data_IF_106005127187
#
_entry.id   IF_106005127187
#
_cell.length_a   1.000
_cell.length_b   1.000
_cell.length_c   1.000
_cell.angle_alpha   90.00
_cell.angle_beta   90.00
_cell.angle_gamma   90.00
#
_symmetry.space_group_name_H-M   'P 1'
#
loop_
_entity.id
_entity.type
_entity.pdbx_description
1 polymer ?
#
# COMPACT_ATOMS: atom_id res chain seq x y z
N UNK A 1 26.28 12.64 -2.84
CA UNK A 1 27.33 11.59 -3.22
C UNK A 1 26.15 10.32 -2.78
N UNK A 2 26.10 9.55 -4.33
CA UNK A 2 25.62 8.28 -4.22
C UNK A 2 26.02 7.13 -3.72
N UNK A 3 25.11 6.69 -2.27
CA UNK A 3 25.71 5.64 -1.96
C UNK A 3 24.99 4.88 -2.51
N UNK A 4 25.74 3.34 -3.45
CA UNK A 4 24.76 2.52 -4.15
C UNK A 4 24.96 1.30 -2.79
N UNK A 5 23.77 0.98 -2.23
CA UNK A 5 23.87 -0.32 -1.56
C UNK A 5 23.43 -1.19 -1.81
N UNK A 6 24.45 -2.35 -2.62
CA UNK A 6 23.62 -3.14 -3.16
C UNK A 6 23.97 -4.33 -2.46
N UNK A 7 23.05 -4.91 -1.30
CA UNK A 7 22.65 -6.08 -0.35
C UNK A 7 22.56 -7.59 -1.81
N UNK A 8 23.32 -8.16 -1.10
CA UNK A 8 23.46 -9.50 -2.02
C UNK A 8 23.67 -10.80 -1.43
N UNK A 9 22.76 -11.54 -1.48
CA UNK A 9 22.62 -13.37 -0.88
C UNK A 9 22.76 -13.32 1.18
N UNK A 10 21.70 -13.51 1.83
CA UNK A 10 21.63 -14.14 2.84
C UNK A 10 20.67 -15.31 2.80
N UNK A 11 20.87 -16.53 3.10
CA UNK A 11 19.94 -17.53 3.06
C UNK A 11 19.60 -17.40 4.50
N UNK A 12 18.22 -17.71 4.66
CA UNK A 12 16.81 -17.99 5.63
C UNK A 12 16.93 -17.30 7.02
N UNK A 13 17.20 -16.40 7.01
CA UNK A 13 17.75 -15.47 8.01
C UNK A 13 16.33 -14.96 9.31
N UNK A 14 15.95 -15.15 10.00
CA UNK A 14 14.93 -14.77 11.15
C UNK A 14 15.16 -12.94 10.81
N UNK A 15 13.79 -12.57 10.21
CA UNK A 15 13.37 -11.07 9.83
C UNK A 15 13.82 -10.06 11.13
N UNK A 16 14.70 -9.22 10.68
CA UNK A 16 15.41 -8.35 12.09
C UNK A 16 13.56 -7.73 12.24
N UNK A 17 13.69 -7.58 13.87
CA UNK A 17 12.89 -7.17 14.65
C UNK A 17 13.27 -5.62 15.29
N UNK A 18 13.24 -4.52 14.38
CA UNK A 18 13.16 -3.17 14.71
C UNK A 18 11.71 -2.23 15.03
N UNK A 19 12.07 -1.36 16.10
CA UNK A 19 10.22 -0.80 16.18
C UNK A 19 10.14 0.59 15.58
N UNK A 20 11.03 0.60 14.15
CA UNK A 20 10.58 1.13 12.96
C UNK A 20 10.56 0.44 11.69
N UNK A 21 10.29 1.30 10.89
CA UNK A 21 10.05 0.99 9.40
C UNK A 21 11.21 0.30 9.18
N UNK A 22 11.38 -1.22 8.02
CA UNK A 22 12.10 -1.72 7.51
C UNK A 22 12.82 -0.68 6.46
N UNK A 23 12.68 -0.29 5.45
CA UNK A 23 13.16 0.63 4.69
C UNK A 23 12.20 1.86 4.07
N UNK A 24 13.37 2.89 4.63
CA UNK A 24 12.03 4.21 4.30
C UNK A 24 12.81 4.61 3.03
N UNK A 25 12.03 5.03 1.86
CA UNK A 25 12.71 5.39 0.79
C UNK A 25 11.94 6.97 0.59
N UNK A 26 12.44 7.98 0.53
CA UNK A 26 11.96 9.36 0.18
C UNK A 26 12.98 10.01 -0.94
N UNK A 27 12.93 11.15 -1.48
CA UNK A 27 13.55 11.82 -2.50
C UNK A 27 14.50 11.01 -3.42
N UNK A 28 13.97 10.00 -3.90
CA UNK A 28 14.87 9.05 -4.63
C UNK A 28 14.42 8.44 -6.07
N UNK A 29 15.18 8.31 -6.66
CA UNK A 29 14.55 7.59 -7.97
C UNK A 29 15.64 6.27 -7.74
N UNK A 30 15.47 5.17 -8.90
CA UNK A 30 15.94 4.39 -9.85
C UNK A 30 16.47 3.05 -8.55
N UNK A 31 15.34 3.09 -7.59
CA UNK A 31 15.50 2.36 -6.23
C UNK A 31 15.02 0.74 -6.58
N UNK A 32 15.48 -0.19 -6.03
CA UNK A 32 15.51 -1.45 -5.96
C UNK A 32 15.61 -2.26 -4.84
N UNK A 33 14.80 -3.15 -4.05
CA UNK A 33 14.73 -3.34 -3.25
C UNK A 33 14.39 -4.81 -3.43
N UNK A 34 15.23 -5.77 -2.89
CA UNK A 34 15.52 -7.02 -3.72
C UNK A 34 16.15 -8.50 -2.90
N UNK A 35 15.07 -9.80 -2.71
CA UNK A 35 15.47 -10.82 -2.10
C UNK A 35 15.94 -10.56 -0.48
N UNK A 36 14.38 -9.97 0.24
CA UNK A 36 14.43 -9.38 1.67
C UNK A 36 13.80 -10.10 2.35
N UNK A 37 14.05 -10.42 3.84
CA UNK A 37 12.87 -10.62 4.87
C UNK A 37 12.78 -9.72 5.68
N UNK A 38 11.61 -8.99 5.76
CA UNK A 38 11.32 -7.70 6.73
C UNK A 38 10.45 -7.78 7.73
N UNK A 39 10.45 -8.11 9.27
CA UNK A 39 9.52 -8.20 10.22
C UNK A 39 9.87 -6.65 11.07
N UNK A 40 8.56 -5.64 11.21
CA UNK A 40 9.15 -4.56 12.47
C UNK A 40 7.97 -4.36 13.12
N UNK A 41 8.35 -3.18 13.75
CA UNK A 41 7.12 -2.77 14.45
C UNK A 41 6.37 -1.84 13.65
N UNK A 42 6.46 -0.99 12.76
CA UNK A 42 6.27 -0.93 11.43
C UNK A 42 5.90 -0.85 9.99
N UNK A 43 6.08 -0.35 9.09
CA UNK A 43 6.16 -0.58 7.53
C UNK A 43 7.24 -1.47 7.51
N UNK A 44 7.50 -2.25 6.46
CA UNK A 44 8.25 -3.11 5.74
C UNK A 44 9.36 -2.20 4.69
N UNK A 45 8.28 -1.46 4.31
CA UNK A 45 8.82 -0.61 3.47
C UNK A 45 7.80 0.58 3.11
N UNK A 46 8.10 1.42 3.54
CA UNK A 46 7.91 3.22 3.46
C UNK A 46 8.27 3.93 2.41
N UNK A 47 6.91 4.36 1.48
CA UNK A 47 7.72 5.05 0.18
C UNK A 47 6.79 6.53 0.33
N UNK A 48 8.02 7.38 1.03
CA UNK A 48 7.45 9.32 1.18
C UNK A 48 7.75 9.90 -0.37
N UNK A 49 7.53 11.17 -0.36
CA UNK A 49 7.27 12.54 -1.58
C UNK A 49 8.32 12.44 -2.35
N UNK A 50 8.55 12.99 -3.68
CA UNK A 50 9.68 12.77 -4.12
C UNK A 50 10.46 11.41 -4.69
N UNK A 51 9.89 10.21 -4.47
CA UNK A 51 10.22 9.22 -4.75
C UNK A 51 9.51 8.29 -6.25
N UNK A 52 10.54 8.12 -7.12
CA UNK A 52 10.65 7.70 -8.28
C UNK A 52 11.00 6.39 -9.13
N UNK A 53 10.13 5.95 -9.79
CA UNK A 53 11.30 4.20 -10.97
C UNK A 53 11.80 3.32 -9.50
N UNK A 54 10.27 2.67 -8.67
CA UNK A 54 10.93 2.20 -7.49
C UNK A 54 10.71 0.50 -7.82
N UNK A 55 11.32 -0.39 -7.82
CA UNK A 55 11.28 -1.88 -8.05
C UNK A 55 11.52 -2.73 -6.99
N UNK A 56 10.47 -3.26 -6.39
CA UNK A 56 10.58 -4.15 -5.24
C UNK A 56 9.92 -5.50 -5.39
N UNK A 57 11.01 -6.56 -4.95
CA UNK A 57 10.46 -8.13 -5.97
C UNK A 57 11.49 -8.86 -5.10
N UNK A 58 10.73 -10.42 -5.00
CA UNK A 58 11.05 -11.04 -4.09
C UNK A 58 11.13 -10.82 -2.56
N UNK A 59 9.92 -10.23 -1.64
CA UNK A 59 9.82 -9.62 -0.68
C UNK A 59 9.11 -10.60 0.46
N UNK A 60 9.75 -10.68 1.95
CA UNK A 60 8.97 -11.04 2.50
C UNK A 60 8.43 -10.46 3.60
N UNK A 61 7.16 -10.17 3.62
CA UNK A 61 7.03 -9.13 4.86
C UNK A 61 5.82 -9.26 5.78
N UNK A 62 6.30 -9.42 7.59
CA UNK A 62 5.94 -9.42 8.01
C UNK A 62 6.09 -10.33 9.40
N UNK A 63 5.74 -10.20 10.62
CA UNK A 63 4.76 -9.14 11.30
C UNK A 63 5.40 -7.81 11.17
N UNK A 64 4.41 -6.82 10.52
CA UNK A 64 4.42 -5.55 10.44
C UNK A 64 3.46 -4.52 10.21
N UNK A 65 3.23 -3.58 9.63
CA UNK A 65 2.28 -2.62 9.13
C UNK A 65 2.24 -3.01 7.57
N UNK A 66 2.97 -3.74 6.66
CA UNK A 66 3.00 -3.92 5.13
C UNK A 66 3.97 -2.94 4.37
N UNK A 67 3.92 -2.84 2.76
CA UNK A 67 4.61 -1.44 2.07
C UNK A 67 3.22 -0.49 2.00
N UNK A 68 3.42 0.78 2.68
CA UNK A 68 2.79 1.26 2.24
C UNK A 68 3.55 2.79 1.62
N UNK A 69 2.84 3.14 0.47
CA UNK A 69 2.78 4.58 -0.33
C UNK A 69 2.43 5.81 0.88
N UNK A 70 3.18 6.65 1.01
CA UNK A 70 2.99 7.49 1.66
C UNK A 70 3.26 7.72 3.06
N UNK A 71 3.21 8.24 4.48
CA UNK A 71 1.84 9.67 3.91
C UNK A 71 2.53 10.35 3.00
N UNK A 72 1.37 10.81 2.11
CA UNK A 72 1.61 12.23 1.28
C UNK A 72 0.30 12.97 1.75
N UNK A 73 0.38 14.38 1.15
CA UNK A 73 -0.41 15.21 1.81
C UNK A 73 -0.20 16.36 2.85
N UNK A 74 0.82 16.20 3.66
CA UNK A 74 1.46 16.76 4.81
C UNK A 74 1.52 18.31 4.33
N UNK A 75 2.13 18.69 3.25
CA UNK A 75 2.37 19.97 2.71
C UNK A 75 1.07 20.10 1.77
N UNK A 76 1.21 21.55 1.01
CA UNK A 76 0.38 22.03 0.08
C UNK A 76 1.08 21.92 -1.09
N UNK A 77 2.54 21.94 -1.10
CA UNK A 77 3.34 21.82 -2.52
C UNK A 77 4.48 20.82 -1.52
N UNK A 78 4.10 19.53 -2.41
CA UNK A 78 4.64 18.58 -2.24
C UNK A 78 5.00 17.61 -3.37
N UNK A 79 6.13 17.16 -3.79
CA UNK A 79 6.01 15.73 -4.45
C UNK A 79 5.54 14.71 -4.40
N UNK A 80 5.47 14.24 -5.39
CA UNK A 80 4.44 12.88 -5.90
C UNK A 80 5.40 11.64 -5.24
N UNK A 81 4.60 10.69 -5.85
CA UNK A 81 5.70 9.41 -5.89
C UNK A 81 4.64 8.71 -7.02
N UNK A 82 6.17 8.25 -8.22
CA UNK A 82 5.35 7.71 -9.31
C UNK A 82 6.12 6.51 -9.89
N UNK A 83 5.89 5.66 -10.49
CA UNK A 83 5.90 4.37 -11.50
C UNK A 83 6.85 3.36 -9.95
N UNK A 84 6.39 2.45 -9.50
CA UNK A 84 6.22 2.21 -8.40
C UNK A 84 6.43 0.28 -8.50
N UNK A 85 7.03 -0.62 -9.09
CA UNK A 85 6.32 -1.82 -8.88
C UNK A 85 6.60 -2.86 -7.87
N UNK A 86 5.66 -3.31 -6.88
CA UNK A 86 5.94 -4.43 -5.92
C UNK A 86 5.94 -5.94 -6.44
N UNK A 87 6.26 -6.43 -6.64
CA UNK A 87 6.21 -8.24 -7.66
C UNK A 87 6.64 -8.86 -6.72
N UNK A 88 6.06 -10.22 -6.98
CA UNK A 88 7.02 -11.17 -6.22
C UNK A 88 6.63 -11.35 -4.86
N UNK A 89 5.82 -10.87 -3.50
CA UNK A 89 5.74 -10.37 -2.77
C UNK A 89 4.99 -11.62 -1.83
N UNK A 90 5.41 -11.59 -0.26
CA UNK A 90 4.80 -12.61 0.54
C UNK A 90 4.43 -11.54 2.22
N UNK A 91 3.57 -11.41 2.08
CA UNK A 91 2.71 -10.78 3.90
C UNK A 91 2.52 -11.99 4.41
N UNK A 92 3.08 -11.85 5.85
CA UNK A 92 2.45 -12.59 7.12
C UNK A 92 2.21 -12.04 8.18
N UNK A 93 0.94 -11.79 8.86
CA UNK A 93 0.57 -11.63 9.96
C UNK A 93 0.46 -10.60 9.92
N UNK A 94 0.43 -9.16 8.91
CA UNK A 94 0.85 -7.78 8.86
C UNK A 94 -0.39 -7.39 9.43
N UNK A 95 -0.34 -5.97 9.61
CA UNK A 95 -1.45 -5.16 9.98
C UNK A 95 -2.49 -4.49 8.54
N UNK A 96 -1.66 -4.19 7.33
CA UNK A 96 -1.82 -4.02 5.75
C UNK A 96 -1.25 -4.97 4.74
N UNK A 97 -1.35 -5.45 3.93
CA UNK A 97 -0.90 -5.95 2.80
C UNK A 97 -0.19 -4.73 1.89
N UNK A 98 -0.73 -3.99 1.15
CA UNK A 98 -0.63 -3.30 0.01
C UNK A 98 -1.43 -1.58 0.74
N UNK A 99 -0.84 -0.96 1.15
CA UNK A 99 -1.38 0.42 1.56
C UNK A 99 -1.18 1.81 0.66
N UNK A 100 -1.52 2.31 0.86
CA UNK A 100 -1.57 3.93 -0.19
C UNK A 100 -2.28 4.96 1.21
N UNK A 101 -1.33 5.87 1.64
CA UNK A 101 -1.79 6.70 3.02
C UNK A 101 -1.85 8.04 2.58
N UNK A 102 -3.04 9.11 2.77
CA UNK A 102 -3.09 10.23 2.07
C UNK A 102 -3.52 10.88 3.20
N UNK A 103 -3.14 12.13 3.83
CA UNK A 103 -3.63 12.91 4.71
C UNK A 103 -4.75 13.53 4.09
N UNK A 104 -6.05 14.09 4.78
CA UNK A 104 -6.89 14.72 4.16
C UNK A 104 -7.05 16.28 4.40
N UNK A 105 -5.81 16.51 3.45
CA UNK A 105 -5.27 17.86 3.59
C UNK A 105 -5.39 18.30 1.82
N UNK A 106 -5.55 19.88 1.61
CA UNK A 106 -5.05 20.19 0.50
C UNK A 106 -3.63 20.09 0.20
N UNK A 107 -3.42 19.24 -0.98
CA UNK A 107 -2.09 19.27 -1.41
C UNK A 107 -2.11 19.13 -3.23
N UNK A 108 -1.15 19.62 -3.51
CA UNK A 108 -1.00 19.17 -4.93
C UNK A 108 0.06 17.67 -5.28
N UNK A 109 0.15 17.19 -4.57
CA UNK A 109 1.32 15.83 -4.19
C UNK A 109 0.27 14.72 -5.35
N UNK A 110 0.48 13.71 -5.65
CA UNK A 110 0.25 12.66 -6.32
C UNK A 110 0.74 11.08 -6.18
N UNK A 111 -0.07 10.31 -6.24
CA UNK A 111 0.72 8.88 -6.60
C UNK A 111 -0.15 8.15 -7.77
N UNK A 112 1.24 8.41 -8.62
CA UNK A 112 0.26 7.25 -9.91
C UNK A 112 1.76 5.92 -10.82
N UNK A 113 0.78 5.36 -11.33
CA UNK A 113 1.43 4.47 -12.29
C UNK A 113 2.17 3.46 -11.15
N UNK A 114 1.25 2.79 -10.21
CA UNK A 114 2.02 1.68 -9.61
C UNK A 114 1.04 0.44 -9.76
N UNK A 115 2.12 -0.74 -10.00
CA UNK A 115 1.73 -1.79 -10.19
C UNK A 115 2.12 -2.77 -8.55
N UNK A 116 1.25 -3.33 -8.35
CA UNK A 116 1.35 -4.63 -7.46
C UNK A 116 0.85 -5.64 -7.84
N UNK A 117 1.95 -6.50 -8.37
CA UNK A 117 2.03 -7.83 -8.90
C UNK A 117 2.37 -8.99 -7.90
N UNK A 118 1.88 -10.34 -8.11
CA UNK A 118 2.21 -11.79 -7.88
C UNK A 118 2.22 -11.81 -6.47
N UNK A 119 1.29 -11.67 -5.70
CA UNK A 119 1.39 -11.28 -4.34
C UNK A 119 0.50 -12.34 -3.52
N UNK A 120 1.13 -12.77 -2.51
CA UNK A 120 0.98 -13.49 -1.16
C UNK A 120 0.69 -13.00 0.28
N UNK A 121 -0.90 -12.73 0.37
CA UNK A 121 -1.21 -12.56 1.71
C UNK A 121 -1.54 -14.04 2.92
N UNK A 122 -0.60 -13.87 3.76
CA UNK A 122 -1.31 -14.86 4.54
C UNK A 122 -1.95 -13.60 6.05
N UNK A 123 -2.82 -14.00 6.50
CA UNK A 123 -3.77 -13.45 7.67
C UNK A 123 -2.93 -11.66 8.27
N UNK A 124 -3.77 -10.88 7.12
CA UNK A 124 -3.46 -9.61 6.96
C UNK A 124 -4.97 -8.72 7.28
N UNK A 125 -4.50 -7.75 8.02
CA UNK A 125 -5.62 -6.97 9.02
C UNK A 125 -6.68 -6.49 7.89
N UNK A 126 -6.32 -5.57 7.28
CA UNK A 126 -6.36 -4.98 6.32
C UNK A 126 -5.22 -5.65 4.56
N UNK A 127 -5.42 -6.41 3.75
CA UNK A 127 -4.88 -6.85 2.82
C UNK A 127 -4.83 -5.71 1.62
N UNK A 128 -5.03 -5.12 1.44
CA UNK A 128 -5.47 -4.25 0.17
C UNK A 128 -6.21 -2.71 0.73
N UNK A 129 -5.43 -1.67 0.66
CA UNK A 129 -6.61 0.07 1.53
C UNK A 129 -5.14 0.74 0.57
N UNK A 130 -6.77 1.90 0.39
CA UNK A 130 -6.30 3.38 -0.26
C UNK A 130 -7.03 4.12 0.84
N UNK A 131 -6.64 4.72 1.80
CA UNK A 131 -6.73 5.90 3.08
C UNK A 131 -6.98 7.59 2.78
N UNK A 132 -7.28 7.69 1.76
CA UNK A 132 -6.99 9.00 1.42
C UNK A 132 -7.81 10.03 2.86
N UNK A 133 -7.94 9.46 3.90
CA UNK A 133 -8.50 9.96 5.34
C UNK A 133 -7.73 9.79 6.41
N UNK A 134 -6.05 9.98 6.20
CA UNK A 134 -4.86 8.78 7.00
C UNK A 134 -5.00 10.07 8.77
N UNK A 135 -5.24 9.25 9.39
CA UNK A 135 -4.74 9.87 10.72
C UNK A 135 -5.23 8.63 11.79
N UNK A 136 -3.52 8.59 11.87
CA UNK A 136 -2.82 7.22 13.04
C UNK A 136 -2.99 7.63 14.46
N UNK A 137 -3.23 8.97 14.71
CA UNK A 137 -3.32 9.00 16.17
C UNK A 137 -4.49 9.37 16.74
N UNK A 138 -5.59 9.16 15.70
CA UNK A 138 -6.86 9.55 15.89
C UNK A 138 -7.24 10.93 16.88
N UNK A 139 -6.12 12.13 16.75
CA UNK A 139 -6.23 13.28 17.73
C UNK A 139 -6.13 14.15 16.74
N UNK A 140 -7.14 14.99 16.41
CA UNK A 140 -6.66 16.44 15.31
C UNK A 140 -6.48 16.14 13.90
N UNK A 141 -7.70 14.87 13.60
CA UNK A 141 -7.85 14.36 12.54
C UNK A 141 -7.85 15.68 11.71
N UNK A 142 -7.29 16.04 10.11
CA UNK A 142 -7.81 16.92 9.28
C UNK A 142 -9.25 16.47 8.65
N UNK A 143 -10.49 17.55 8.54
CA UNK A 143 -11.41 17.20 7.77
C UNK A 143 -11.85 17.50 6.84
N UNK A 144 -10.67 18.05 5.91
CA UNK A 144 -10.78 18.78 4.84
C UNK A 144 -10.59 17.03 4.07
N UNK A 145 -11.03 17.50 2.22
CA UNK A 145 -10.88 15.87 1.40
C UNK A 145 -9.39 16.47 1.35
N UNK A 146 -8.69 15.34 0.77
CA UNK A 146 -7.23 14.72 0.25
C UNK A 146 -7.31 15.68 -1.14
N UNK A 147 -6.17 16.50 -1.38
CA UNK A 147 -5.05 16.83 -2.32
C UNK A 147 -4.72 16.11 -3.03
N UNK A 148 -4.15 15.23 -2.78
CA UNK A 148 -3.23 14.25 -3.29
C UNK A 148 -4.06 13.45 -4.35
N UNK A 149 -3.48 13.21 -5.70
CA UNK A 149 -4.06 12.40 -6.80
C UNK A 149 -3.67 11.37 -6.73
N UNK A 150 -4.55 10.03 -6.84
CA UNK A 150 -4.02 8.61 -6.68
C UNK A 150 -4.79 8.36 -8.38
N UNK A 151 -4.16 7.37 -9.07
CA UNK A 151 -4.02 7.17 -10.30
C UNK A 151 -3.37 6.36 -10.85
N UNK A 152 -3.77 5.46 -11.78
CA UNK A 152 -3.63 4.50 -12.62
C UNK A 152 -2.88 2.87 -11.47
N UNK A 153 -3.28 2.46 -10.43
CA UNK A 153 -2.76 1.64 -9.73
C UNK A 153 -3.69 0.63 -9.93
N UNK A 154 -2.64 -0.63 -9.87
CA UNK A 154 -2.28 -1.78 -10.60
C UNK A 154 -2.28 -3.01 -9.56
N UNK A 155 -3.54 -4.04 -9.60
CA UNK A 155 -3.44 -4.99 -8.15
C UNK A 155 -3.60 -6.51 -8.93
N UNK A 156 -2.61 -7.15 -9.23
CA UNK A 156 -2.88 -7.94 -10.00
C UNK A 156 -2.32 -9.54 -9.26
N UNK A 157 -3.14 -10.57 -9.26
CA UNK A 157 -3.06 -11.89 -8.71
C UNK A 157 -2.88 -11.69 -7.18
N UNK A 158 -3.36 -11.53 -6.70
CA UNK A 158 -3.07 -10.55 -5.53
C UNK A 158 -4.36 -12.15 -4.38
N UNK A 159 -3.50 -13.04 -3.78
CA UNK A 159 -4.56 -13.90 -3.56
C UNK A 159 -3.74 -14.45 -2.09
N UNK A 160 -4.87 -15.01 -1.25
CA UNK A 160 -4.52 -15.55 -0.01
C UNK A 160 -5.69 -15.34 1.06
N UNK A 161 -5.03 -15.07 2.81
CA UNK A 161 -6.00 -14.67 3.75
C UNK A 161 -6.35 -13.57 4.10
N UNK A 162 -7.31 -12.69 4.21
CA UNK A 162 -7.43 -11.67 5.79
C UNK A 162 -7.63 -12.64 6.84
N UNK A 163 -7.49 -11.21 8.29
CA UNK A 163 -8.03 -11.88 9.50
C UNK A 163 -8.95 -10.69 9.96
N UNK A 164 -9.20 -9.84 8.61
CA UNK A 164 -10.37 -9.59 8.75
C UNK A 164 -11.77 -9.43 7.45
N UNK A 165 -13.20 -9.48 8.14
CA UNK A 165 -14.16 -9.69 6.73
C UNK A 165 -13.86 -8.91 5.36
N UNK A 166 -13.45 -7.37 5.93
CA UNK A 166 -13.12 -6.40 4.87
C UNK A 166 -11.41 -6.08 4.32
N UNK A 167 -11.61 -6.80 3.35
CA UNK A 167 -10.40 -7.40 2.88
C UNK A 167 -9.43 -6.41 1.61
N UNK A 168 -10.59 -5.49 1.33
CA UNK A 168 -10.52 -4.34 0.20
C UNK A 168 -11.05 -3.37 0.82
N UNK A 169 -10.54 -2.21 0.70
CA UNK A 169 -10.92 -1.25 1.62
C UNK A 169 -10.18 0.58 0.51
N UNK A 170 -11.66 1.05 0.22
CA UNK A 170 -10.70 2.32 -0.76
C UNK A 170 -11.44 3.48 -0.63
N UNK A 171 -10.86 3.84 0.52
CA UNK A 171 -11.24 5.70 1.00
C UNK A 171 -10.98 6.53 0.14
N UNK A 172 -11.10 6.49 -1.31
CA UNK A 172 -11.00 7.80 -2.11
C UNK A 172 -11.72 8.93 -1.34
N UNK A 173 -10.72 10.20 -2.22
CA UNK A 173 -11.11 11.66 -1.49
C UNK A 173 -12.20 11.94 -2.81
N UNK A 174 -13.21 12.85 -2.39
CA UNK A 174 -14.48 13.44 -2.77
C UNK A 174 -13.82 13.99 -4.08
N UNK A 175 -13.17 15.20 -3.49
CA UNK A 175 -12.76 16.37 -4.61
C UNK A 175 -11.49 15.63 -5.55
N UNK A 176 -10.73 14.62 -4.88
CA UNK A 176 -9.81 14.07 -5.79
C UNK A 176 -9.78 12.63 -6.21
N UNK A 177 -11.31 12.11 -6.69
CA UNK A 177 -11.16 10.96 -6.37
C UNK A 177 -10.15 9.56 -7.10
N UNK A 178 -10.08 8.49 -6.31
CA UNK A 178 -9.26 7.59 -7.07
C UNK A 178 -9.48 7.43 -8.94
N UNK A 179 -8.62 7.09 -9.48
CA UNK A 179 -8.57 7.05 -11.02
C UNK A 179 -8.10 6.07 -11.62
N UNK A 180 -8.42 4.80 -12.48
CA UNK A 180 -7.69 3.49 -12.85
C UNK A 180 -7.23 2.96 -11.84
N UNK A 181 -7.88 2.50 -11.11
CA UNK A 181 -7.87 1.48 -9.95
C UNK A 181 -7.99 -0.03 -10.92
N UNK A 182 -7.49 -0.66 -10.83
CA UNK A 182 -7.61 -2.34 -11.18
C UNK A 182 -7.26 -3.32 -10.57
N UNK A 183 -8.50 -4.26 -10.21
CA UNK A 183 -8.11 -5.23 -9.36
C UNK A 183 -8.23 -6.80 -10.31
N UNK A 184 -7.40 -7.42 -10.67
CA UNK A 184 -7.49 -8.62 -11.81
C UNK A 184 -6.79 -9.41 -11.08
N UNK A 185 -7.52 -10.55 -10.49
CA UNK A 185 -6.79 -12.00 -10.42
C UNK A 185 -6.81 -11.69 -8.44
N UNK A 186 -7.71 -10.95 -7.80
CA UNK A 186 -7.89 -10.76 -6.73
C UNK A 186 -8.82 -11.90 -5.82
N UNK A 187 -8.18 -12.85 -5.54
CA UNK A 187 -8.90 -13.86 -4.53
C UNK A 187 -8.36 -14.09 -2.76
N UNK A 188 -9.21 -13.59 -2.37
CA UNK A 188 -8.88 -12.96 -0.57
C UNK A 188 -10.13 -13.48 0.06
N UNK A 189 -9.44 -14.34 1.37
CA UNK A 189 -10.68 -15.40 2.07
C UNK A 189 -10.39 -15.19 3.31
N UNK A 190 -11.17 -14.95 4.39
CA UNK A 190 -11.63 -15.57 5.45
C UNK A 190 -11.72 -16.89 6.46
N UNK A 191 -11.15 -17.62 6.36
CA UNK A 191 -11.72 -18.90 6.94
C UNK A 191 -12.40 -19.78 6.22
N UNK A 192 -11.53 -19.41 4.87
CA UNK A 192 -12.02 -20.15 3.13
C UNK A 192 -13.49 -19.46 3.16
N UNK A 193 -14.29 -18.27 3.71
CA UNK A 193 -15.85 -17.95 3.18
C UNK A 193 -14.50 -16.71 2.30
N UNK A 194 -15.75 -16.38 1.17
CA UNK A 194 -15.29 -14.80 0.28
C UNK A 194 -15.26 -13.64 1.34
N UNK A 195 -14.17 -12.85 1.34
CA UNK A 195 -14.15 -11.74 1.82
C UNK A 195 -15.05 -10.54 1.13
N UNK A 196 -14.90 -9.14 1.95
CA UNK A 196 -15.99 -8.36 1.02
C UNK A 196 -14.70 -7.14 1.16
N UNK A 197 -15.76 -6.05 0.24
CA UNK A 197 -15.05 -4.52 -0.02
C UNK A 197 -15.39 -3.74 0.31
N UNK A 198 -14.90 -2.03 0.79
CA UNK A 198 -15.52 -1.13 1.20
C UNK A 198 -15.16 -0.41 -0.23
N UNK A 199 -16.62 0.67 -0.55
CA UNK A 199 -16.09 1.28 -1.99
C UNK A 199 -16.54 2.45 -2.17
N UNK A 200 -16.71 3.46 -1.71
CA UNK A 200 -17.46 4.99 -1.73
C UNK A 200 -18.44 5.15 -2.71
N UNK A 201 -17.68 4.71 -3.85
CA UNK A 201 -18.65 4.93 -5.18
C UNK A 201 -20.02 4.21 -5.34
N UNK A 202 -19.98 3.02 -4.73
CA UNK A 202 -20.81 2.16 -4.31
C UNK A 202 -22.07 2.46 -3.48
N UNK A 203 -21.82 4.24 -2.76
CA UNK A 203 -22.52 4.13 -1.62
C UNK A 203 -22.08 4.08 -0.52
N UNK A 204 -20.54 4.00 0.16
CA UNK A 204 -20.13 3.25 1.21
C UNK A 204 -20.63 1.77 1.09
N UNK A 205 -21.20 0.95 -0.08
CA UNK A 205 -22.01 -0.51 0.09
C UNK A 205 -20.30 -1.42 0.71
N UNK A 206 -21.14 -2.20 1.24
CA UNK A 206 -20.29 -3.25 1.29
C UNK A 206 -20.23 -4.65 0.13
N UNK A 207 -19.06 -4.33 -0.67
CA UNK A 207 -19.27 -5.65 -1.58
C UNK A 207 -18.39 -6.64 -1.86
N UNK A 208 -18.56 -7.19 -3.18
CA UNK A 208 -17.26 -8.46 -3.19
C UNK A 208 -16.20 -7.53 -3.90
N UNK A 209 -14.98 -7.60 -3.59
CA UNK A 209 -13.90 -7.16 -4.21
C UNK A 209 -13.92 -6.95 -5.76
N UNK A 210 -14.24 -7.79 -6.19
CA UNK A 210 -13.88 -8.02 -7.76
C UNK A 210 -14.91 -6.89 -8.41
N UNK A 211 -16.50 -6.58 -7.19
CA UNK A 211 -16.95 -5.75 -7.36
C UNK A 211 -16.74 -3.84 -7.22
N UNK A 212 -15.95 -3.88 -6.35
CA UNK A 212 -15.83 -2.68 -5.99
C UNK A 212 -15.43 -1.31 -7.01
N UNK A 213 -14.70 -2.41 -8.41
CA UNK A 213 -14.20 -1.06 -9.20
C UNK A 213 -15.44 -1.19 -10.46
N UNK A 214 -16.34 -1.58 -10.89
CA UNK A 214 -17.36 -2.23 -11.52
C UNK A 214 -17.67 -0.48 -12.18
N UNK A 215 -17.22 -0.34 -13.54
CA UNK A 215 -17.79 0.52 -14.18
C UNK A 215 -19.08 -0.06 -14.60
N UNK A 216 -20.27 1.21 -14.88
CA UNK A 216 -20.74 1.16 -15.58
C UNK A 216 -20.50 1.44 -16.92
#
# INVERSE_FOLDING_TARGET
MSQRQSHQHENIRQCRQPQHDGIHVEQSSAVSILGSCISTGDDCVSIGPGSSDLWIENLFCGPCHGISIGSLGWNLQEAGVQNVTVKTATFRGTQNGLRIKTWARPSNGFVKDVCFQHIVIDNAKYPIIIDQNYCPDHNKCPSQDSGVQISNVRYEDVHGTSATHVAVKFECSKTNPCRGITLDGVNLTLKDKPTTALCPRNGNNVVKPTTCLKEE
#
